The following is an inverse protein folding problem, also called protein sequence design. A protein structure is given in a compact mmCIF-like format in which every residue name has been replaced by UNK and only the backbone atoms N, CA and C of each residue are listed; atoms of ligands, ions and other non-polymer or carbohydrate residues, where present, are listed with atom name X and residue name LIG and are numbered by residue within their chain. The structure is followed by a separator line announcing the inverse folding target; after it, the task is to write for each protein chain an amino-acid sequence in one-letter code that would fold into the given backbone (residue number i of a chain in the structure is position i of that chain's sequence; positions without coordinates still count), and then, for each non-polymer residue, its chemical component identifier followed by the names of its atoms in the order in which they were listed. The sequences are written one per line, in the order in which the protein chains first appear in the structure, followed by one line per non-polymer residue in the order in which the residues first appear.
data_IF_625690045046
#
_entry.id   IF_625690045046
#
_cell.length_a   1.000
_cell.length_b   1.000
_cell.length_c   1.000
_cell.angle_alpha   90.00
_cell.angle_beta   90.00
_cell.angle_gamma   90.00
#
_symmetry.space_group_name_H-M   'P 1'
#
loop_
_entity.id
_entity.type
_entity.pdbx_description
1 polymer ?
#
# COMPACT_ATOMS: atom_id res chain seq x y z
N UNK A 1 -12.16 0.90 -22.25
CA UNK A 1 -13.75 1.76 -22.24
C UNK A 1 -14.86 0.99 -22.36
N UNK A 2 -15.06 0.80 -20.86
CA UNK A 2 -16.53 -0.19 -20.97
C UNK A 2 -17.66 0.45 -20.57
N UNK A 3 -19.06 0.48 -21.41
CA UNK A 3 -20.10 1.16 -20.65
C UNK A 3 -21.44 -0.10 -20.48
N UNK A 4 -21.94 0.45 -19.16
CA UNK A 4 -22.98 -0.57 -18.77
C UNK A 4 -23.84 0.68 -18.91
N UNK A 5 -24.94 0.06 -19.12
CA UNK A 5 -26.57 0.98 -19.09
C UNK A 5 -27.15 0.65 -17.96
N UNK A 6 -27.96 0.97 -17.11
CA UNK A 6 -28.44 0.73 -15.76
C UNK A 6 -30.12 1.41 -15.92
N UNK A 7 -30.74 0.87 -14.98
CA UNK A 7 -31.84 1.92 -14.40
C UNK A 7 -31.56 2.65 -12.83
N UNK A 8 -31.91 3.51 -12.67
CA UNK A 8 -32.01 3.93 -11.49
C UNK A 8 -32.88 2.91 -10.71
N UNK A 9 -32.43 2.38 -9.63
CA UNK A 9 -33.52 1.33 -8.52
C UNK A 9 -33.91 2.45 -6.92
N UNK A 10 -34.81 1.55 -6.45
CA UNK A 10 -35.14 2.33 -5.36
C UNK A 10 -33.73 2.01 -4.01
N UNK A 11 -32.77 1.70 -4.30
CA UNK A 11 -31.86 1.50 -3.14
C UNK A 11 -30.51 2.28 -4.18
N UNK A 12 -30.98 3.02 -5.17
CA UNK A 12 -29.91 3.59 -6.03
C UNK A 12 -29.02 3.07 -7.04
N UNK A 13 -27.88 3.42 -7.48
CA UNK A 13 -27.13 2.80 -8.46
C UNK A 13 -26.27 1.38 -7.70
N UNK A 14 -26.48 0.29 -8.42
CA UNK A 14 -25.48 -0.82 -8.37
C UNK A 14 -25.02 -1.23 -9.23
N UNK A 15 -24.19 -1.04 -8.90
CA UNK A 15 -22.62 -1.68 -9.59
C UNK A 15 -22.79 -3.27 -9.70
N UNK A 16 -22.95 -3.82 -9.98
CA UNK A 16 -22.53 -5.48 -10.53
C UNK A 16 -21.17 -5.78 -9.75
N UNK A 17 -21.35 -7.07 -9.34
CA UNK A 17 -20.06 -7.66 -8.04
C UNK A 17 -18.95 -7.54 -9.56
N UNK A 18 -19.12 -8.64 -10.11
CA UNK A 18 -18.73 -8.86 -11.93
C UNK A 18 -17.86 -7.38 -12.42
N UNK A 19 -18.45 -6.21 -12.02
CA UNK A 19 -17.54 -4.81 -12.79
C UNK A 19 -16.78 -4.22 -11.45
N UNK A 20 -17.09 -4.46 -10.41
CA UNK A 20 -15.96 -4.23 -9.04
C UNK A 20 -14.97 -5.33 -9.26
N UNK A 21 -14.87 -6.77 -9.36
CA UNK A 21 -13.86 -7.71 -9.33
C UNK A 21 -12.91 -7.32 -10.50
N UNK A 22 -13.41 -7.20 -11.10
CA UNK A 22 -12.70 -6.79 -12.88
C UNK A 22 -11.79 -5.48 -12.83
N UNK A 23 -12.29 -4.47 -11.58
CA UNK A 23 -11.26 -3.60 -11.67
C UNK A 23 -10.70 -3.50 -9.90
N UNK A 24 -11.01 -4.76 -10.15
CA UNK A 24 -9.54 -5.14 -8.65
C UNK A 24 -10.51 -4.82 -7.06
N UNK A 25 -11.28 -4.71 -7.44
CA UNK A 25 -12.52 -3.81 -6.29
C UNK A 25 -13.12 -5.34 -5.50
N UNK A 26 -12.66 -5.77 -4.33
CA UNK A 26 -13.37 -6.56 -3.54
C UNK A 26 -14.02 -6.20 -2.61
N UNK A 27 -15.10 -6.67 -1.50
CA UNK A 27 -15.26 -6.64 -0.65
C UNK A 27 -14.77 -6.41 0.76
N UNK A 28 -14.51 -5.16 1.16
CA UNK A 28 -14.13 -4.59 2.79
C UNK A 28 -12.75 -3.50 1.78
N UNK A 29 -12.85 -4.09 0.42
CA UNK A 29 -11.88 -2.82 -0.24
C UNK A 29 -12.37 -1.35 0.42
N UNK A 30 -11.06 -0.18 0.82
CA UNK A 30 -11.97 1.03 0.98
C UNK A 30 -12.01 1.74 -0.52
N UNK A 31 -12.94 2.92 -0.68
CA UNK A 31 -13.13 3.60 -1.84
C UNK A 31 -13.32 4.84 -1.85
N UNK A 32 -12.96 5.88 -2.62
CA UNK A 32 -13.18 7.16 -2.85
C UNK A 32 -14.35 7.06 -3.51
N UNK A 33 -14.81 7.94 -3.73
CA UNK A 33 -16.59 8.36 -4.78
C UNK A 33 -16.49 9.82 -4.65
N UNK A 34 -16.01 10.01 -5.79
CA UNK A 34 -15.93 11.78 -6.45
C UNK A 34 -17.29 11.62 -7.19
N UNK A 35 -17.84 12.73 -6.43
CA UNK A 35 -19.07 13.31 -6.83
C UNK A 35 -19.28 14.90 -8.14
N UNK A 36 -18.96 14.56 -9.57
CA UNK A 36 -19.26 15.70 -10.23
C UNK A 36 -20.91 16.10 -10.64
N UNK A 37 -20.85 16.95 -11.33
CA UNK A 37 -22.17 16.97 -11.95
C UNK A 37 -22.82 16.32 -12.85
N UNK A 38 -21.89 15.25 -13.24
CA UNK A 38 -22.90 14.35 -14.41
C UNK A 38 -22.15 13.25 -14.42
N UNK A 39 -21.09 13.01 -13.54
CA UNK A 39 -20.34 11.62 -13.28
C UNK A 39 -20.51 11.35 -11.61
N UNK A 40 -20.51 10.05 -11.66
CA UNK A 40 -19.68 9.41 -10.29
C UNK A 40 -18.52 8.91 -10.72
N UNK A 41 -17.12 8.94 -10.01
CA UNK A 41 -16.52 8.05 -9.69
C UNK A 41 -16.13 7.58 -8.91
N UNK A 42 -15.82 5.71 -9.01
CA UNK A 42 -15.57 4.95 -7.78
C UNK A 42 -14.44 4.49 -8.03
N UNK A 43 -13.32 4.31 -7.26
CA UNK A 43 -11.97 3.80 -6.98
C UNK A 43 -11.59 3.79 -5.84
N UNK A 44 -10.63 2.57 -5.80
CA UNK A 44 -10.09 2.06 -4.75
C UNK A 44 -8.79 3.31 -3.75
N UNK A 45 -9.37 3.57 -2.78
CA UNK A 45 -8.49 4.42 -1.98
C UNK A 45 -7.13 4.00 -2.49
N UNK A 46 -6.19 5.01 -2.73
CA UNK A 46 -4.55 4.91 -2.95
C UNK A 46 -3.83 4.97 -1.33
N UNK A 47 -3.19 4.31 -1.38
CA UNK A 47 -2.58 4.19 -0.01
C UNK A 47 -1.50 5.59 -0.43
N UNK A 48 -1.28 6.65 0.35
CA UNK A 48 -0.71 7.59 0.46
C UNK A 48 0.61 7.48 0.83
N UNK A 49 1.92 8.25 0.16
CA UNK A 49 3.12 7.69 0.50
C UNK A 49 3.43 7.83 2.37
N UNK A 50 2.57 8.37 2.87
CA UNK A 50 2.40 8.78 4.42
C UNK A 50 2.03 7.56 4.96
N UNK A 51 0.59 7.14 4.35
CA UNK A 51 0.43 5.59 5.04
C UNK A 51 1.18 4.35 4.91
N UNK A 52 2.20 4.24 3.67
CA UNK A 52 3.30 3.14 3.69
C UNK A 52 4.01 4.12 4.29
N UNK A 53 4.88 5.21 5.32
CA UNK A 53 5.60 5.45 5.81
C UNK A 53 5.39 4.87 7.74
N UNK A 54 4.04 5.71 7.51
CA UNK A 54 3.66 5.08 8.83
C UNK A 54 3.61 3.73 9.36
N UNK A 55 2.88 2.51 7.82
CA UNK A 55 2.90 1.35 8.52
C UNK A 55 4.76 0.87 8.36
N UNK A 56 5.49 1.19 7.72
CA UNK A 56 6.88 0.53 7.53
C UNK A 56 7.74 0.84 8.70
N UNK A 57 7.30 2.25 9.76
CA UNK A 57 7.44 2.41 10.89
C UNK A 57 7.50 1.56 11.95
N UNK A 58 5.86 1.45 11.97
CA UNK A 58 5.12 0.47 12.75
C UNK A 58 5.98 -1.09 12.68
N UNK A 59 5.94 -1.24 11.48
CA UNK A 59 6.63 -3.14 11.17
C UNK A 59 7.56 -2.89 12.11
N UNK A 60 8.77 -2.26 11.38
CA UNK A 60 10.35 -1.99 12.23
C UNK A 60 10.50 -1.94 13.87
N UNK A 61 9.63 -0.90 14.42
CA UNK A 61 9.14 -1.26 15.66
C UNK A 61 8.45 -2.59 16.50
N UNK A 62 8.08 -3.15 15.95
CA UNK A 62 7.43 -3.97 16.50
C UNK A 62 8.27 -5.88 16.65
N UNK A 63 9.30 -5.39 15.27
CA UNK A 63 9.56 -6.66 14.74
C UNK A 63 11.31 -6.81 14.88
N UNK A 64 11.93 -5.35 15.04
CA UNK A 64 13.16 -5.08 14.83
C UNK A 64 13.98 -4.50 15.90
N UNK A 65 12.96 -3.07 16.40
CA UNK A 65 13.56 -2.28 17.49
C UNK A 65 13.64 -0.80 16.85
N UNK A 66 13.64 0.19 17.71
CA UNK A 66 13.73 1.41 17.86
C UNK A 66 14.91 2.12 16.59
N UNK A 67 16.30 1.47 16.84
CA UNK A 67 17.49 1.59 15.89
C UNK A 67 17.34 1.91 14.69
N UNK A 68 16.05 1.81 14.27
CA UNK A 68 16.11 2.11 12.82
C UNK A 68 14.94 3.14 11.89
N UNK A 69 15.44 3.14 10.87
CA UNK A 69 14.91 4.51 10.44
C UNK A 69 14.28 4.06 8.64
N UNK A 70 13.19 4.45 8.34
CA UNK A 70 13.21 4.45 6.72
C UNK A 70 13.80 5.68 5.73
N UNK A 71 13.98 5.37 4.95
CA UNK A 71 13.72 6.00 3.57
C UNK A 71 12.56 6.47 3.28
N UNK A 72 12.97 7.44 2.28
CA UNK A 72 11.86 7.47 1.18
C UNK A 72 11.23 6.83 0.58
N UNK A 73 9.94 6.48 0.65
CA UNK A 73 8.82 5.03 0.10
C UNK A 73 9.06 6.07 -1.30
N UNK A 74 9.15 5.23 -2.13
CA UNK A 74 8.85 5.32 -4.00
C UNK A 74 8.15 4.07 -4.34
N UNK A 75 7.39 4.44 -5.00
CA UNK A 75 6.49 3.38 -6.31
C UNK A 75 7.37 3.03 -7.53
N UNK A 76 7.40 1.60 -7.14
CA UNK A 76 8.52 1.08 -8.64
C UNK A 76 7.56 -0.22 -8.86
N UNK A 77 7.40 0.01 -9.90
CA UNK A 77 6.82 -1.51 -10.80
C UNK A 77 5.40 -1.41 -9.97
N UNK A 78 4.38 -0.82 -9.74
CA UNK A 78 3.02 -1.06 -8.97
C UNK A 78 3.27 -1.47 -7.83
N UNK A 79 4.29 -1.36 -6.86
CA UNK A 79 4.53 -1.34 -5.61
C UNK A 79 5.36 -0.49 -4.54
N UNK A 80 5.19 -0.52 -3.78
CA UNK A 80 5.84 0.85 -2.89
C UNK A 80 7.10 0.05 -2.28
N UNK A 81 8.42 0.47 -2.77
CA UNK A 81 9.64 0.02 -1.70
C UNK A 81 9.94 1.21 -0.81
N UNK A 82 10.17 1.02 0.07
CA UNK A 82 10.58 1.46 1.57
C UNK A 82 12.18 0.89 2.10
N UNK A 83 13.04 1.88 1.39
CA UNK A 83 14.49 1.06 2.04
C UNK A 83 14.56 1.31 4.05
N UNK A 84 15.21 0.18 4.25
CA UNK A 84 15.34 0.48 5.99
C UNK A 84 16.73 0.90 6.06
N UNK A 85 16.74 1.63 6.81
CA UNK A 85 18.25 2.47 6.94
C UNK A 85 18.80 2.18 8.76
N UNK A 86 19.91 2.45 8.71
CA UNK A 86 20.49 2.32 9.91
C UNK A 86 21.00 4.06 10.42
N UNK A 87 20.27 5.06 10.81
CA UNK A 87 20.06 6.37 11.00
C UNK A 87 21.26 6.89 11.05
N UNK A 88 22.18 6.75 11.97
CA UNK A 88 23.54 6.92 12.63
C UNK A 88 24.67 6.53 11.54
N UNK A 89 25.13 5.66 10.64
CA UNK A 89 26.03 5.50 9.13
C UNK A 89 25.13 5.79 8.21
N UNK A 90 23.75 5.99 8.17
CA UNK A 90 22.89 6.60 6.51
C UNK A 90 23.27 5.12 5.88
N UNK A 91 22.87 4.19 6.13
CA UNK A 91 23.61 2.65 5.32
C UNK A 91 22.05 2.14 5.15
N UNK A 92 21.86 1.74 4.35
CA UNK A 92 20.90 0.80 3.79
C UNK A 92 20.93 -0.64 4.57
N UNK A 93 20.56 -1.43 5.51
CA UNK A 93 20.51 -2.73 5.78
C UNK A 93 18.98 -3.41 5.34
N UNK A 94 18.50 -2.70 5.14
CA UNK A 94 17.32 -3.32 3.67
C UNK A 94 16.13 -2.75 3.02
N UNK A 95 15.53 -3.52 2.93
CA UNK A 95 14.22 -3.11 2.31
C UNK A 95 12.61 -3.82 2.96
N UNK A 96 11.30 -3.08 3.00
CA UNK A 96 10.20 -3.75 3.07
C UNK A 96 9.05 -2.91 1.74
N UNK A 97 8.59 -3.69 1.02
CA UNK A 97 7.75 -4.27 -0.24
C UNK A 97 6.27 -4.16 0.22
N UNK A 98 5.86 -3.20 0.10
CA UNK A 98 3.99 -3.06 0.58
C UNK A 98 3.17 -3.13 -1.26
N UNK A 99 2.56 -3.85 -1.46
CA UNK A 99 1.44 -3.54 -2.12
C UNK A 99 1.14 -2.30 -2.80
N UNK A 100 0.47 -1.72 -3.50
CA UNK A 100 -0.19 -0.58 -3.96
C UNK A 100 -1.91 -0.17 -3.00
N UNK A 101 -2.70 -1.40 -2.45
CA UNK A 101 -3.07 -1.41 -1.40
C UNK A 101 -2.66 -1.36 0.12
N UNK A 102 -0.95 -0.86 0.09
CA UNK A 102 -0.43 -1.13 1.27
C UNK A 102 -0.18 -2.10 1.95
N UNK A 103 -0.48 -3.56 1.56
CA UNK A 103 -0.32 -5.01 2.52
C UNK A 103 1.09 -4.82 2.29
N UNK A 104 1.84 -5.30 3.70
CA UNK A 104 3.43 -5.67 3.22
C UNK A 104 3.78 -6.90 2.70
N UNK A 105 4.39 -7.52 1.88
CA UNK A 105 5.15 -8.26 0.76
C UNK A 105 5.72 -8.88 1.64
N UNK A 106 5.52 -10.15 2.87
CA UNK A 106 6.51 -10.50 3.43
C UNK A 106 7.64 -11.11 2.57
N UNK A 107 7.26 -12.18 1.51
CA UNK A 107 8.60 -12.79 0.76
C UNK A 107 9.17 -12.13 -0.29
N UNK A 108 8.49 -10.86 -0.22
CA UNK A 108 9.47 -9.92 -1.46
C UNK A 108 10.89 -8.75 -0.28
N UNK A 109 9.86 -8.58 0.81
CA UNK A 109 10.55 -7.67 1.79
C UNK A 109 12.05 -8.34 2.27
N UNK A 110 12.93 -7.72 2.84
CA UNK A 110 13.65 -8.04 3.82
C UNK A 110 12.93 -8.44 5.35
N UNK A 111 13.90 -10.15 5.86
CA UNK A 111 12.92 -10.89 7.12
C UNK A 111 13.82 -9.65 8.21
N UNK A 112 13.56 -9.42 9.68
CA UNK A 112 13.83 -8.77 10.76
C UNK A 112 15.37 -9.33 10.53
N UNK A 113 15.36 -10.90 10.41
CA UNK A 113 16.38 -11.76 10.86
C UNK A 113 17.48 -11.14 10.14
N UNK A 114 17.38 -11.18 8.57
CA UNK A 114 18.07 -10.47 7.51
C UNK A 114 18.79 -9.29 7.67
N UNK A 115 17.42 -7.95 8.22
CA UNK A 115 18.10 -7.04 8.89
C UNK A 115 18.74 -6.81 10.15
N UNK A 116 18.79 -7.38 10.68
CA UNK A 116 19.59 -7.51 12.40
C UNK A 116 21.32 -7.96 11.80
N UNK A 117 21.04 -9.14 11.05
CA UNK A 117 22.37 -9.53 10.70
C UNK A 117 23.10 -8.65 10.13
N UNK A 118 22.61 -7.41 8.95
CA UNK A 118 23.53 -6.38 8.33
C UNK A 118 23.72 -5.61 9.38
N UNK A 119 23.20 -5.13 10.55
CA UNK A 119 23.26 -4.14 11.42
C UNK A 119 24.39 -4.56 12.25
N UNK A 120 24.43 -5.75 12.60
CA UNK A 120 25.57 -6.62 13.21
C UNK A 120 26.52 -6.67 12.57
N UNK A 121 26.60 -6.77 11.07
CA UNK A 121 27.96 -7.09 10.65
C UNK A 121 29.11 -5.85 9.99
N UNK A 122 28.68 -4.85 11.02
CA UNK A 122 29.67 -3.74 11.82
C UNK A 122 30.10 -3.56 12.98
#
# INVERSE_FOLDING_TARGET
MERVKQVLGPGGLQIPEELMERCGIKEGTPLIVELHRFLIKVFPEEVTKRDIEERALVYLLENVGDALGIGEPVQKDGRWVVPVLLPYAQRQVGELIFSTSGELLLQESSTPKQILEKVDAD
#
